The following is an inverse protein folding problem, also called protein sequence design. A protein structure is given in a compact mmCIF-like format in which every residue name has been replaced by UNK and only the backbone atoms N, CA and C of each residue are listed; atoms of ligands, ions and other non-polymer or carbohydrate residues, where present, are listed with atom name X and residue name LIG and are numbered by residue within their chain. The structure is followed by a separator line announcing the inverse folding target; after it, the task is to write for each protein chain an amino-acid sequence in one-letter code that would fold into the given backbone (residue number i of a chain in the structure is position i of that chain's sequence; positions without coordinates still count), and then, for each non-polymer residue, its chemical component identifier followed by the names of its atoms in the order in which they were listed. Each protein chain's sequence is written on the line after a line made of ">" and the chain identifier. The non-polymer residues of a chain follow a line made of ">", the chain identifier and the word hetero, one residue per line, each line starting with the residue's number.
data_IF_090639124018
#
_entry.id   IF_090639124018
#
_cell.length_a   1.000
_cell.length_b   1.000
_cell.length_c   1.000
_cell.angle_alpha   90.00
_cell.angle_beta   90.00
_cell.angle_gamma   90.00
#
_symmetry.space_group_name_H-M   'P 1'
#
loop_
_entity.id
_entity.type
_entity.pdbx_description
1 polymer ?
#
# COMPACT_ATOMS: atom_id res chain seq x y z
N UNK A 1 2.31 -20.09 -57.52
CA UNK A 1 2.04 -19.43 -56.08
C UNK A 1 1.73 -20.32 -54.79
N UNK A 2 2.89 -20.32 -54.14
CA UNK A 2 1.74 -21.21 -52.70
C UNK A 2 2.34 -20.27 -51.23
N UNK A 3 1.72 -19.35 -51.34
CA UNK A 3 2.17 -18.56 -50.50
C UNK A 3 1.57 -19.43 -48.37
N UNK A 4 2.42 -19.55 -48.23
CA UNK A 4 2.25 -20.20 -46.81
C UNK A 4 1.31 -19.57 -45.89
N UNK A 5 0.49 -20.51 -44.85
CA UNK A 5 -0.43 -19.47 -44.06
C UNK A 5 0.02 -19.17 -42.53
N UNK A 6 1.54 -19.70 -42.62
CA UNK A 6 1.95 -19.13 -41.22
C UNK A 6 2.05 -17.94 -40.48
N UNK A 7 1.52 -16.76 -41.17
CA UNK A 7 1.58 -15.32 -40.74
C UNK A 7 -0.08 -14.80 -40.46
N UNK A 8 -1.13 -15.69 -40.08
CA UNK A 8 -2.20 -15.31 -39.58
C UNK A 8 -2.62 -16.00 -38.09
N UNK A 9 -1.52 -16.20 -37.19
CA UNK A 9 -2.26 -16.69 -35.80
C UNK A 9 -1.51 -15.56 -35.05
N UNK A 10 -1.54 -13.98 -35.46
CA UNK A 10 -1.23 -12.92 -34.72
C UNK A 10 -2.39 -12.91 -33.81
N UNK A 11 -2.42 -13.42 -32.92
CA UNK A 11 -3.97 -13.63 -32.11
C UNK A 11 -4.63 -12.65 -32.28
N UNK A 12 -6.00 -12.48 -32.98
CA UNK A 12 -6.65 -11.07 -33.30
C UNK A 12 -7.37 -11.23 -31.82
N UNK A 13 -7.03 -10.78 -30.87
CA UNK A 13 -7.64 -9.71 -29.51
C UNK A 13 -8.87 -9.36 -30.03
N UNK A 14 -10.09 -9.90 -29.93
CA UNK A 14 -10.96 -8.84 -29.94
C UNK A 14 -10.59 -7.35 -29.41
N UNK A 15 -11.47 -6.54 -30.16
CA UNK A 15 -11.48 -5.24 -29.03
C UNK A 15 -12.19 -5.57 -28.04
N UNK A 16 -12.55 -6.05 -27.57
CA UNK A 16 -13.57 -6.45 -26.75
C UNK A 16 -13.03 -7.44 -25.73
N UNK A 17 -12.55 -8.25 -26.02
CA UNK A 17 -11.32 -9.43 -25.00
C UNK A 17 -10.14 -8.55 -24.78
N UNK A 18 -9.71 -7.10 -25.35
CA UNK A 18 -8.39 -6.58 -24.63
C UNK A 18 -9.49 -5.44 -23.46
N UNK A 19 -10.19 -5.16 -24.05
CA UNK A 19 -10.93 -4.01 -22.90
C UNK A 19 -11.16 -5.15 -21.39
N UNK A 20 -10.92 -6.29 -21.57
CA UNK A 20 -11.53 -7.51 -20.72
C UNK A 20 -10.08 -7.50 -20.39
N UNK A 21 -8.95 -7.75 -20.40
CA UNK A 21 -7.93 -8.01 -19.85
C UNK A 21 -7.51 -6.73 -19.05
N UNK A 22 -7.80 -5.26 -19.88
CA UNK A 22 -6.96 -4.35 -19.20
C UNK A 22 -7.84 -3.75 -17.82
N UNK A 23 -8.89 -4.27 -18.05
CA UNK A 23 -10.38 -3.98 -16.90
C UNK A 23 -9.69 -5.06 -15.35
N UNK A 24 -9.26 -6.36 -16.19
CA UNK A 24 -8.94 -7.60 -14.97
C UNK A 24 -7.64 -7.14 -14.28
N UNK A 25 -6.78 -6.52 -15.34
CA UNK A 25 -5.37 -6.23 -14.96
C UNK A 25 -5.88 -4.98 -13.52
N UNK A 26 -6.40 -3.72 -13.79
CA UNK A 26 -6.78 -2.72 -12.63
C UNK A 26 -7.06 -3.35 -11.48
N UNK A 27 -8.41 -4.61 -12.02
CA UNK A 27 -8.99 -4.92 -10.50
C UNK A 27 -8.00 -5.35 -9.90
N UNK A 28 -6.68 -6.30 -10.39
CA UNK A 28 -5.73 -6.90 -9.72
C UNK A 28 -5.27 -6.04 -8.78
N UNK A 29 -4.52 -4.75 -9.79
CA UNK A 29 -4.06 -3.80 -8.87
C UNK A 29 -4.65 -3.24 -7.82
N UNK A 30 -5.80 -3.18 -7.61
CA UNK A 30 -6.99 -2.52 -7.16
C UNK A 30 -6.93 -3.14 -5.42
N UNK A 31 -7.21 -4.54 -5.93
CA UNK A 31 -7.27 -5.64 -4.82
C UNK A 31 -6.12 -5.84 -4.10
N UNK A 32 -4.90 -5.70 -4.80
CA UNK A 32 -3.35 -5.92 -4.35
C UNK A 32 -3.05 -4.22 -3.00
N UNK A 33 -3.60 -3.30 -3.56
CA UNK A 33 -3.40 -2.22 -2.84
C UNK A 33 -3.88 -2.44 -1.56
N UNK A 34 -5.26 -2.71 -1.20
CA UNK A 34 -5.70 -3.06 0.32
C UNK A 34 -4.88 -3.89 0.60
N UNK A 35 -5.01 -5.27 0.62
CA UNK A 35 -3.59 -6.37 0.90
C UNK A 35 -2.15 -5.91 1.58
N UNK A 36 -1.22 -5.51 0.40
CA UNK A 36 -0.31 -4.51 0.91
C UNK A 36 -0.34 -3.26 1.68
N UNK A 37 -1.49 -2.76 2.10
CA UNK A 37 -1.81 -1.35 2.75
C UNK A 37 -1.55 -1.62 4.55
N UNK A 38 -1.62 -2.68 4.85
CA UNK A 38 -1.49 -3.28 6.28
C UNK A 38 -0.11 -3.11 6.30
N UNK A 39 1.04 -3.31 6.01
CA UNK A 39 2.07 -3.59 6.56
C UNK A 39 2.78 -1.94 6.68
N UNK A 40 2.16 -1.25 4.99
CA UNK A 40 2.69 0.07 5.13
C UNK A 40 1.99 1.09 5.72
N UNK A 41 0.94 1.01 6.22
CA UNK A 41 0.05 2.15 6.71
C UNK A 41 0.31 2.06 8.49
N UNK A 42 0.92 1.25 8.83
CA UNK A 42 1.11 1.29 10.32
C UNK A 42 3.15 1.19 10.13
N UNK A 43 3.58 1.97 9.27
CA UNK A 43 5.35 2.08 8.80
C UNK A 43 5.14 3.44 10.05
N UNK A 44 6.35 2.94 11.17
CA UNK A 44 6.79 3.59 12.32
C UNK A 44 7.73 4.68 11.68
N UNK A 45 7.99 5.57 10.22
CA UNK A 45 8.70 5.97 10.19
C UNK A 45 7.79 6.93 9.10
N UNK A 46 5.93 7.21 9.36
CA UNK A 46 5.41 7.87 8.39
C UNK A 46 4.87 8.99 9.44
N UNK A 47 5.04 9.93 8.77
CA UNK A 47 4.52 11.57 9.70
C UNK A 47 3.94 11.22 10.52
N UNK A 48 2.52 10.79 10.68
CA UNK A 48 1.40 10.42 11.03
C UNK A 48 1.49 9.79 12.60
N UNK A 49 2.59 8.66 12.15
CA UNK A 49 3.13 7.96 13.44
C UNK A 49 4.41 8.98 14.62
N UNK A 50 5.15 9.62 13.92
CA UNK A 50 6.24 10.00 13.90
C UNK A 50 5.72 11.67 15.03
N UNK A 51 4.43 11.97 14.36
CA UNK A 51 3.63 13.02 15.13
C UNK A 51 3.10 12.02 16.73
N UNK A 52 2.10 11.11 16.59
CA UNK A 52 1.43 10.50 17.42
C UNK A 52 2.85 10.52 18.50
N UNK A 53 3.71 9.44 18.30
CA UNK A 53 4.89 9.28 19.02
C UNK A 53 5.58 10.45 19.59
N UNK A 54 5.70 11.59 19.32
CA UNK A 54 6.01 12.69 19.32
C UNK A 54 5.00 13.91 20.51
N UNK A 55 3.78 12.96 20.71
CA UNK A 55 2.51 13.97 21.31
C UNK A 55 2.51 12.70 22.98
N UNK A 56 2.86 11.50 22.67
CA UNK A 56 2.63 10.37 23.48
C UNK A 56 4.51 11.05 24.61
N UNK A 57 5.12 11.20 23.85
CA UNK A 57 6.63 11.46 24.69
C UNK A 57 6.73 12.85 25.61
N UNK A 58 6.04 13.63 24.66
CA UNK A 58 5.72 15.00 25.58
C UNK A 58 5.19 14.82 26.89
N UNK A 59 3.92 14.22 26.50
CA UNK A 59 2.49 14.05 27.68
C UNK A 59 3.21 13.22 28.75
N UNK A 60 4.05 11.89 28.42
CA UNK A 60 4.87 10.80 29.07
C UNK A 60 6.41 11.65 29.40
N UNK A 61 7.05 12.27 28.83
CA UNK A 61 8.17 13.01 29.60
C UNK A 61 7.45 14.03 30.76
N UNK A 62 6.55 14.62 30.95
CA UNK A 62 6.09 15.73 32.19
C UNK A 62 5.36 14.48 32.89
N UNK A 63 4.66 13.74 32.52
CA UNK A 63 4.61 12.13 33.71
C UNK A 63 5.39 11.73 34.16
N UNK A 64 6.59 11.23 33.52
CA UNK A 64 7.96 10.50 34.39
C UNK A 64 8.57 11.71 35.40
N UNK A 65 8.80 13.15 35.03
CA UNK A 65 9.41 13.64 35.34
C UNK A 65 8.28 14.57 37.13
N UNK A 66 7.32 14.06 36.56
CA UNK A 66 5.82 14.47 37.81
C UNK A 66 6.22 13.52 38.76
N UNK A 67 5.78 11.72 38.28
CA UNK A 67 5.54 10.88 39.04
C UNK A 67 7.17 10.93 40.15
N UNK A 68 8.32 11.14 39.39
CA UNK A 68 9.33 10.73 39.83
C UNK A 68 10.31 11.92 41.10
N UNK A 69 9.48 12.98 41.01
CA UNK A 69 9.22 14.17 42.11
C UNK A 69 8.33 14.14 43.13
N UNK A 70 7.19 13.39 42.80
CA UNK A 70 5.93 12.90 43.68
C UNK A 70 6.57 11.58 44.98
N UNK A 71 7.22 10.86 44.27
CA UNK A 71 7.86 9.72 45.23
C UNK A 71 9.19 10.40 45.86
N UNK A 72 9.98 11.15 46.22
CA UNK A 72 11.02 11.73 46.97
C UNK A 72 10.64 12.19 48.33
N UNK A 73 11.11 11.59 49.13
CA UNK A 73 10.45 12.32 50.66
C UNK A 73 11.40 13.52 51.10
#
# INVERSE_FOLDING_TARGET
>A
NAESPLCVKMSTISPTDYDSIEIQQQYNDINNRWDLAADDWDNENSSARLFERSRIKALAGECWLSTVNCSSP
#
